data_IF_477765615860
#
_entry.id   IF_477765615860
#
_cell.length_a   1.000
_cell.length_b   1.000
_cell.length_c   1.000
_cell.angle_alpha   90.00
_cell.angle_beta   90.00
_cell.angle_gamma   90.00
#
_symmetry.space_group_name_H-M   'P 1'
#
loop_
_entity.id
_entity.type
_entity.pdbx_description
1 polymer ?
#
# COMPACT_ATOMS: atom_id res chain seq x y z
N UNK A 1 22.50 0.96 -6.97
CA UNK A 1 22.54 1.34 -5.71
C UNK A 1 21.94 2.60 -5.48
N UNK A 2 21.38 2.85 -4.79
CA UNK A 2 20.75 4.39 -4.61
C UNK A 2 21.84 4.83 -3.12
N UNK A 3 22.27 5.63 -2.89
CA UNK A 3 22.88 6.44 -1.98
C UNK A 3 22.50 5.95 -0.47
N UNK A 4 23.20 5.23 0.43
CA UNK A 4 22.86 5.30 2.07
C UNK A 4 22.15 6.65 2.46
N UNK A 5 21.08 6.87 2.73
CA UNK A 5 20.92 8.04 3.40
C UNK A 5 22.42 8.48 4.14
N UNK A 6 22.40 9.79 4.39
CA UNK A 6 24.14 10.28 4.87
C UNK A 6 23.58 9.24 6.26
N UNK A 7 24.81 8.35 7.12
CA UNK A 7 24.52 8.46 8.14
C UNK A 7 25.32 9.63 9.19
N UNK A 8 24.57 10.66 9.18
CA UNK A 8 24.14 11.52 10.13
C UNK A 8 23.21 10.33 10.81
N UNK A 9 23.73 10.27 12.34
CA UNK A 9 23.50 9.15 13.50
C UNK A 9 22.00 9.68 13.86
N UNK A 10 21.29 9.03 12.88
CA UNK A 10 19.76 9.06 14.12
C UNK A 10 20.07 8.41 15.17
N UNK A 11 19.72 9.18 15.90
CA UNK A 11 19.64 8.59 17.46
C UNK A 11 18.19 8.29 17.62
N UNK A 12 18.60 6.56 17.01
CA UNK A 12 16.72 6.20 17.30
C UNK A 12 16.54 5.94 18.83
N UNK A 13 15.33 6.44 19.24
CA UNK A 13 15.06 5.86 20.37
C UNK A 13 14.94 4.47 20.56
N UNK A 14 15.28 4.00 21.53
CA UNK A 14 14.91 2.43 21.71
C UNK A 14 13.30 2.86 22.56
N UNK A 15 12.28 1.55 21.87
CA UNK A 15 11.23 1.02 22.13
C UNK A 15 10.63 0.34 22.00
N UNK A 16 10.27 -0.52 23.37
CA UNK A 16 9.35 -1.96 23.10
C UNK A 16 7.64 -1.87 22.94
N UNK A 17 7.94 -3.01 22.92
CA UNK A 17 6.36 -3.43 21.95
C UNK A 17 5.51 -2.81 22.50
N UNK A 18 5.51 -2.84 24.23
CA UNK A 18 3.97 -2.57 25.16
C UNK A 18 4.27 -0.76 24.98
N UNK A 19 5.65 -0.09 24.96
CA UNK A 19 5.36 1.07 24.72
C UNK A 19 4.58 1.18 23.50
N UNK A 20 5.29 0.70 22.67
CA UNK A 20 4.27 1.06 21.24
C UNK A 20 2.55 0.50 21.28
N UNK A 21 2.41 -0.24 21.92
CA UNK A 21 1.22 -0.57 22.21
C UNK A 21 0.66 0.30 22.91
N UNK A 22 0.18 1.10 24.08
CA UNK A 22 0.33 1.75 25.12
C UNK A 22 0.50 3.30 23.98
N UNK A 23 1.56 3.36 23.50
CA UNK A 23 1.45 4.81 22.66
C UNK A 23 0.13 4.95 22.02
N UNK A 24 0.15 4.04 21.00
CA UNK A 24 -0.76 3.78 19.83
C UNK A 24 -2.22 4.05 20.32
N UNK A 25 -2.48 2.47 21.89
CA UNK A 25 -3.58 3.16 22.03
C UNK A 25 -4.18 4.57 22.64
N UNK A 26 -3.29 5.22 23.50
CA UNK A 26 -3.07 6.23 23.90
C UNK A 26 -3.66 7.22 22.60
N UNK A 27 -2.52 6.90 21.57
CA UNK A 27 -3.30 8.11 20.30
C UNK A 27 -4.41 8.08 19.70
N UNK A 28 -5.41 6.63 19.62
CA UNK A 28 -6.51 6.44 19.57
C UNK A 28 -7.49 6.72 20.02
N UNK A 29 -7.35 6.79 21.52
CA UNK A 29 -8.22 7.18 22.77
C UNK A 29 -8.60 8.36 22.42
N UNK A 30 -7.62 9.71 22.15
CA UNK A 30 -7.47 11.03 22.06
C UNK A 30 -7.62 11.31 20.69
N UNK A 31 -8.08 10.91 20.12
CA UNK A 31 -8.05 10.82 18.52
C UNK A 31 -7.31 11.80 17.63
N UNK A 32 -6.06 11.31 18.02
CA UNK A 32 -4.74 11.81 17.61
C UNK A 32 -4.05 11.37 16.30
N UNK A 33 -3.55 11.69 15.73
CA UNK A 33 -3.51 10.89 14.18
C UNK A 33 -2.20 11.02 14.30
N UNK A 34 -1.44 9.30 13.77
CA UNK A 34 -0.05 9.39 13.83
C UNK A 34 0.32 8.50 12.45
N UNK A 35 1.55 8.45 11.88
CA UNK A 35 1.74 7.13 11.21
C UNK A 35 3.60 6.38 11.63
N UNK A 36 3.45 5.30 11.47
CA UNK A 36 4.68 4.29 12.00
C UNK A 36 5.45 3.92 10.32
N UNK A 37 6.14 4.13 9.83
CA UNK A 37 6.32 3.42 8.81
C UNK A 37 8.05 2.54 8.72
N UNK A 38 8.36 1.73 7.84
CA UNK A 38 9.59 1.04 7.70
C UNK A 38 9.73 1.07 6.13
N UNK A 39 11.05 1.93 5.66
CA UNK A 39 10.99 2.07 3.73
C UNK A 39 11.79 0.26 3.67
N UNK A 40 11.53 -0.24 2.97
CA UNK A 40 12.23 -1.34 1.98
C UNK A 40 14.05 -1.55 2.53
N UNK A 41 14.31 -2.19 2.80
CA UNK A 41 15.54 -2.55 3.16
C UNK A 41 15.95 -1.85 4.40
N UNK A 42 15.76 -1.01 5.40
CA UNK A 42 15.71 -0.41 6.47
C UNK A 42 16.23 -1.34 7.93
N UNK A 43 16.56 -2.61 7.60
CA UNK A 43 16.36 -2.92 8.83
C UNK A 43 15.28 -3.12 10.06
N UNK A 44 15.68 -2.78 10.79
CA UNK A 44 14.65 -2.16 12.03
C UNK A 44 14.11 -0.98 12.40
N UNK A 45 14.88 0.19 11.52
CA UNK A 45 14.57 1.39 11.74
C UNK A 45 13.35 1.74 11.21
N UNK A 46 12.21 2.01 12.10
CA UNK A 46 11.16 2.90 12.15
C UNK A 46 10.81 4.17 11.90
N UNK A 47 10.45 4.76 11.09
CA UNK A 47 9.87 6.54 10.95
C UNK A 47 8.79 6.27 11.45
N UNK A 48 8.20 7.60 12.39
CA UNK A 48 7.57 8.09 13.25
C UNK A 48 7.03 9.43 12.85
N UNK A 49 5.98 9.53 12.74
CA UNK A 49 5.69 11.26 12.95
C UNK A 49 3.91 11.45 13.90
N UNK A 50 3.80 12.07 14.68
CA UNK A 50 2.28 12.18 16.03
C UNK A 50 2.33 11.09 16.81
N UNK A 51 3.53 9.85 16.89
CA UNK A 51 3.20 8.99 18.00
C UNK A 51 4.03 9.80 19.13
N UNK A 52 4.95 10.33 19.31
CA UNK A 52 6.06 11.05 20.51
C UNK A 52 5.11 12.59 20.82
N UNK A 53 4.86 13.45 19.38
CA UNK A 53 4.57 14.44 19.41
C UNK A 53 3.53 14.86 18.90
N UNK A 54 2.53 16.15 19.05
CA UNK A 54 1.41 16.52 18.85
C UNK A 54 1.52 16.78 16.88
N UNK A 55 0.48 15.63 16.69
CA UNK A 55 0.48 15.87 15.02
C UNK A 55 -1.38 16.35 14.89
N UNK A 56 -1.24 16.85 13.56
CA UNK A 56 -2.71 17.05 13.09
C UNK A 56 -2.86 16.23 11.69
N UNK A 57 -4.31 15.56 11.04
CA UNK A 57 -4.81 14.87 9.85
C UNK A 57 -5.22 16.30 9.17
N UNK A 58 -5.19 16.62 8.57
CA UNK A 58 -6.14 17.41 7.84
C UNK A 58 -5.98 17.07 5.98
N UNK A 59 -7.52 17.28 5.68
CA UNK A 59 -7.61 17.06 4.37
C UNK A 59 -6.82 17.58 3.26
N UNK A 60 -6.76 17.23 2.09
CA UNK A 60 -5.92 18.10 1.19
C UNK A 60 -6.06 17.34 -0.21
N UNK A 61 -5.49 17.91 -0.86
CA UNK A 61 -5.64 17.82 -2.58
C UNK A 61 -4.24 18.19 -2.94
N UNK A 62 -3.93 17.38 -4.21
CA UNK A 62 -2.55 17.64 -5.07
C UNK A 62 -2.15 18.92 -5.09
N UNK A 63 -2.81 19.54 -5.92
CA UNK A 63 -3.54 21.06 -6.01
C UNK A 63 -2.58 21.55 -4.80
N UNK A 64 -3.23 21.62 -3.62
CA UNK A 64 -3.10 22.20 -2.19
C UNK A 64 -0.98 21.96 -2.08
N UNK A 65 -1.16 20.26 -1.86
CA UNK A 65 0.41 20.11 -2.08
C UNK A 65 1.26 20.56 -3.16
N UNK A 66 0.87 21.19 -3.92
CA UNK A 66 2.10 21.97 -4.77
C UNK A 66 2.19 23.18 -5.05
N UNK A 67 1.53 23.81 -4.29
CA UNK A 67 1.27 25.03 -3.85
C UNK A 67 1.76 25.59 -2.36
N UNK A 68 2.23 24.83 -1.53
CA UNK A 68 2.73 24.57 0.01
C UNK A 68 4.34 24.55 -0.51
N UNK A 69 4.93 25.59 0.27
CA UNK A 69 6.57 25.28 0.11
C UNK A 69 6.81 24.42 1.56
N UNK A 70 8.07 24.08 2.08
CA UNK A 70 8.56 23.22 2.87
C UNK A 70 7.33 21.88 3.69
N UNK A 71 6.88 21.50 2.68
CA UNK A 71 6.51 20.39 3.13
C UNK A 71 7.20 19.04 3.59
N UNK A 72 6.57 18.16 5.28
CA UNK A 72 7.16 16.85 5.09
C UNK A 72 6.45 16.52 5.98
N UNK A 73 5.60 15.57 5.73
CA UNK A 73 4.84 14.55 6.48
C UNK A 73 4.14 12.65 5.67
N UNK A 74 3.41 12.75 6.35
CA UNK A 74 2.95 11.27 5.79
C UNK A 74 1.49 11.62 4.97
N UNK A 75 1.69 11.03 3.94
CA UNK A 75 0.40 11.21 2.82
C UNK A 75 -0.36 9.63 2.92
N UNK A 76 -1.69 9.92 2.80
CA UNK A 76 -2.57 8.88 2.38
C UNK A 76 -3.70 9.00 1.50
N UNK A 77 -3.30 8.66 0.48
CA UNK A 77 -4.32 8.71 -0.65
C UNK A 77 -5.18 8.00 -1.00
N UNK A 78 -7.04 7.75 -0.90
CA UNK A 78 -7.74 6.81 -1.54
C UNK A 78 -7.38 6.01 -2.72
N UNK A 79 -7.99 5.18 -3.08
CA UNK A 79 -8.53 4.85 -4.18
C UNK A 79 -9.01 5.86 -5.09
N UNK A 80 -10.14 6.42 -4.83
CA UNK A 80 -10.96 7.58 -5.31
C UNK A 80 -10.85 8.76 -3.87
N UNK A 81 -10.37 9.78 -4.66
CA UNK A 81 -10.97 11.33 -3.70
C UNK A 81 -12.60 11.43 -3.65
N UNK A 82 -13.21 11.34 -2.62
CA UNK A 82 -14.67 11.95 -2.34
C UNK A 82 -14.71 12.70 -0.85
N UNK A 83 -15.76 13.40 -0.63
CA UNK A 83 -16.09 13.71 1.03
C UNK A 83 -15.84 13.34 1.65
N UNK A 84 -16.27 11.93 1.84
CA UNK A 84 -15.93 11.10 3.06
C UNK A 84 -14.46 10.18 3.16
N UNK A 85 -13.83 10.03 1.72
CA UNK A 85 -12.48 9.90 1.58
C UNK A 85 -11.35 10.69 1.09
N UNK A 86 -11.18 12.05 1.35
CA UNK A 86 -10.37 12.82 0.73
C UNK A 86 -8.86 11.87 0.98
N UNK A 87 -8.03 12.91 0.49
CA UNK A 87 -6.36 12.83 0.41
C UNK A 87 -6.62 13.31 2.16
N UNK A 88 -5.78 12.56 2.73
CA UNK A 88 -5.23 13.34 4.22
C UNK A 88 -3.62 13.37 4.64
N UNK A 89 -3.27 14.36 4.69
CA UNK A 89 -1.85 14.92 4.91
C UNK A 89 -1.90 15.41 6.69
N UNK A 90 -0.75 13.97 7.53
CA UNK A 90 -0.10 13.95 8.66
C UNK A 90 1.52 14.68 9.09
N UNK A 91 0.78 15.78 9.55
CA UNK A 91 2.13 16.71 9.97
C UNK A 91 2.44 17.08 11.25
N UNK A 92 3.60 17.03 11.90
CA UNK A 92 3.50 17.76 13.35
C UNK A 92 3.73 19.29 13.90
N UNK A 93 2.93 18.93 14.37
CA UNK A 93 2.67 20.60 15.25
C UNK A 93 3.71 21.65 15.22
N UNK A 94 4.83 20.86 15.51
CA UNK A 94 6.11 21.66 15.79
C UNK A 94 7.35 21.02 15.16
N UNK A 95 7.73 21.85 13.63
CA UNK A 95 8.62 21.77 12.82
C UNK A 95 9.75 20.80 13.51
N UNK A 96 10.27 20.41 13.56
CA UNK A 96 11.64 19.30 13.45
C UNK A 96 11.35 18.96 12.06
N UNK A 97 12.73 18.77 11.42
CA UNK A 97 12.89 18.61 10.26
C UNK A 97 13.30 16.98 10.03
N UNK A 98 11.86 16.15 9.55
CA UNK A 98 11.94 14.90 9.12
C UNK A 98 11.26 14.20 10.38
N UNK A 99 10.92 12.91 9.77
CA UNK A 99 10.35 12.12 10.49
C UNK A 99 10.88 11.52 11.99
N UNK A 100 10.88 11.58 12.84
CA UNK A 100 11.55 11.06 13.92
C UNK A 100 11.82 9.17 13.57
N UNK A 101 12.46 8.67 14.44
CA UNK A 101 13.41 7.34 14.02
C UNK A 101 13.33 6.56 15.91
N UNK A 102 12.33 5.65 15.50
CA UNK A 102 12.37 4.46 16.29
C UNK A 102 12.71 3.40 16.31
N UNK A 103 13.37 2.56 16.87
CA UNK A 103 14.44 1.32 16.97
C UNK A 103 13.52 0.52 18.14
N UNK A 104 12.78 -0.62 17.21
CA UNK A 104 11.76 -0.99 17.89
C UNK A 104 12.64 -2.46 18.33
N UNK A 105 12.02 -2.55 19.61
CA UNK A 105 12.40 -4.24 20.19
C UNK A 105 11.00 -4.78 19.73
N UNK A 106 11.09 -6.50 19.18
CA UNK A 106 10.82 -7.49 18.75
C UNK A 106 9.50 -7.82 20.03
N UNK A 107 8.21 -8.02 19.40
CA UNK A 107 7.17 -7.66 20.78
C UNK A 107 7.18 -9.69 21.22
N UNK A 108 6.97 -9.24 22.78
CA UNK A 108 7.38 -10.68 23.12
C UNK A 108 5.69 -11.65 22.66
N UNK A 109 5.95 -12.97 21.96
CA UNK A 109 4.62 -13.63 21.35
C UNK A 109 4.27 -13.86 22.29
N UNK A 110 4.63 -14.24 23.69
CA UNK A 110 3.68 -15.04 25.21
C UNK A 110 2.60 -13.82 25.25
N UNK A 111 2.64 -12.69 25.54
CA UNK A 111 1.87 -11.62 25.70
C UNK A 111 1.12 -11.12 24.76
N UNK A 112 1.28 -11.98 23.37
CA UNK A 112 0.28 -11.32 21.95
C UNK A 112 -0.47 -12.59 22.35
N UNK A 113 -0.03 -14.16 22.46
CA UNK A 113 -1.01 -15.18 22.81
C UNK A 113 -1.97 -15.00 23.79
N UNK A 114 -1.85 -14.10 25.07
CA UNK A 114 -3.22 -13.87 25.69
C UNK A 114 -4.53 -13.03 25.28
N UNK A 115 -4.19 -12.93 24.05
CA UNK A 115 -5.90 -12.34 23.26
C UNK A 115 -6.31 -13.22 22.90
N UNK A 116 -8.19 -13.03 22.81
CA UNK A 116 -8.74 -14.39 21.79
C UNK A 116 -8.27 -14.63 20.55
N UNK A 117 -8.02 -15.56 20.01
CA UNK A 117 -7.60 -15.98 18.88
C UNK A 117 -8.51 -15.30 17.86
N UNK A 118 -7.86 -14.72 16.55
CA UNK A 118 -8.77 -14.24 15.60
C UNK A 118 -10.04 -15.05 14.35
N UNK A 119 -10.70 -14.53 13.94
CA UNK A 119 -11.95 -15.22 13.29
C UNK A 119 -11.15 -15.53 12.31
N UNK A 120 -11.21 -17.14 11.68
CA UNK A 120 -10.94 -17.16 10.27
C UNK A 120 -11.47 -16.55 9.19
N UNK A 121 -10.77 -16.58 8.02
CA UNK A 121 -11.35 -15.86 6.54
C UNK A 121 -12.54 -16.49 6.16
N UNK A 122 -13.59 -16.32 5.93
CA UNK A 122 -14.70 -16.71 5.37
C UNK A 122 -13.93 -17.50 4.23
N UNK A 123 -14.53 -18.58 3.65
CA UNK A 123 -14.24 -19.33 2.45
C UNK A 123 -15.07 -19.55 1.26
N UNK A 124 -16.52 -18.82 1.88
CA UNK A 124 -16.87 -19.23 0.52
C UNK A 124 -17.31 -18.07 0.07
N UNK A 125 -17.45 -18.21 -1.00
CA UNK A 125 -17.04 -17.33 -2.75
C UNK A 125 -18.67 -16.63 -2.01
N UNK A 126 -18.58 -14.94 -2.05
CA UNK A 126 -19.73 -14.28 -1.84
C UNK A 126 -20.45 -14.27 -3.02
N UNK A 127 -21.75 -13.66 -2.71
CA UNK A 127 -22.67 -14.01 -4.19
C UNK A 127 -22.07 -12.24 -4.95
N UNK A 128 -22.25 -11.01 -3.83
CA UNK A 128 -21.36 -9.96 -4.74
C UNK A 128 -20.18 -9.88 -5.70
N UNK A 129 -19.20 -10.62 -4.74
CA UNK A 129 -18.36 -11.27 -5.87
C UNK A 129 -18.65 -11.93 -7.30
N UNK A 130 -19.21 -12.78 -7.06
CA UNK A 130 -19.46 -13.60 -8.60
C UNK A 130 -20.34 -12.99 -9.08
N UNK A 131 -21.47 -12.15 -9.11
CA UNK A 131 -22.09 -10.73 -9.51
C UNK A 131 -21.04 -9.87 -10.18
N UNK A 132 -20.38 -9.09 -9.65
CA UNK A 132 -19.34 -8.18 -10.34
C UNK A 132 -18.24 -9.10 -10.98
N UNK A 133 -17.79 -10.19 -10.58
CA UNK A 133 -16.45 -11.18 -11.78
C UNK A 133 -18.23 -11.12 -12.99
N UNK A 134 -18.71 -11.59 -13.13
CA UNK A 134 -19.80 -11.61 -14.18
C UNK A 134 -19.75 -10.61 -15.14
N UNK A 135 -20.28 -9.42 -14.57
CA UNK A 135 -20.36 -8.12 -14.85
C UNK A 135 -18.54 -7.86 -15.43
N UNK A 136 -17.86 -7.74 -14.92
CA UNK A 136 -16.40 -7.59 -15.27
C UNK A 136 -16.06 -8.23 -16.42
N UNK A 137 -16.79 -9.76 -16.58
CA UNK A 137 -16.12 -10.24 -18.09
C UNK A 137 -16.99 -10.20 -18.93
N UNK A 138 -18.25 -9.81 -18.77
CA UNK A 138 -19.01 -8.99 -19.72
C UNK A 138 -18.48 -7.85 -20.56
N UNK A 139 -17.94 -6.87 -19.88
CA UNK A 139 -17.16 -5.27 -20.37
C UNK A 139 -15.90 -5.72 -20.99
N UNK A 140 -15.28 -6.86 -20.49
CA UNK A 140 -14.07 -7.15 -20.89
C UNK A 140 -14.36 -8.22 -22.60
N UNK A 141 -15.45 -8.73 -22.59
CA UNK A 141 -15.77 -9.10 -23.41
C UNK A 141 -16.20 -8.62 -24.92
N UNK A 142 -17.16 -7.16 -24.06
CA UNK A 142 -17.27 -6.25 -25.28
C UNK A 142 -16.38 -5.47 -25.63
N UNK A 143 -15.33 -5.06 -24.66
CA UNK A 143 -13.75 -4.63 -25.03
C UNK A 143 -13.90 -3.14 -24.43
N UNK A 144 -14.25 -2.88 -23.78
CA UNK A 144 -14.58 -1.53 -22.95
C UNK A 144 -13.48 -1.31 -22.20
N UNK A 145 -12.95 -2.89 -21.60
CA UNK A 145 -11.53 -2.80 -21.13
C UNK A 145 -10.67 -3.94 -21.32
N UNK A 146 -9.37 -3.90 -21.60
CA UNK A 146 -8.60 -5.23 -21.32
C UNK A 146 -8.26 -6.06 -20.02
N UNK A 147 -8.24 -5.32 -19.30
CA UNK A 147 -8.20 -5.32 -17.77
C UNK A 147 -8.91 -5.10 -16.63
N UNK A 148 -9.34 -5.37 -15.71
CA UNK A 148 -10.12 -4.95 -14.45
C UNK A 148 -9.45 -5.32 -13.30
N UNK A 149 -9.50 -5.07 -12.01
CA UNK A 149 -9.20 -5.43 -10.85
C UNK A 149 -10.42 -5.38 -9.89
N UNK A 150 -10.76 -6.36 -9.12
CA UNK A 150 -12.04 -7.12 -8.92
C UNK A 150 -11.54 -6.74 -7.65
N UNK A 151 -11.66 -5.91 -6.55
CA UNK A 151 -11.65 -6.35 -5.25
C UNK A 151 -12.11 -7.04 -4.21
N UNK A 152 -12.38 -7.05 -2.92
CA UNK A 152 -12.70 -8.27 -2.20
C UNK A 152 -12.69 -7.29 -0.41
N UNK A 153 -13.36 -7.35 0.22
CA UNK A 153 -13.71 -7.12 1.54
C UNK A 153 -13.90 -8.13 2.43
N UNK A 154 -12.84 -8.52 2.92
CA UNK A 154 -13.53 -10.01 4.36
C UNK A 154 -13.43 -8.58 5.86
N UNK A 155 -14.70 -9.19 6.27
CA UNK A 155 -15.18 -8.06 7.22
C UNK A 155 -15.15 -9.46 8.65
N UNK A 156 -14.46 -8.99 9.87
CA UNK A 156 -14.04 -9.83 10.77
C UNK A 156 -14.48 -9.42 12.17
N UNK A 157 -15.11 -10.07 12.90
CA UNK A 157 -15.14 -9.87 14.38
C UNK A 157 -14.11 -8.73 14.75
N UNK A 158 -14.30 -7.76 15.52
CA UNK A 158 -13.31 -7.18 16.33
C UNK A 158 -11.76 -7.62 16.85
N UNK A 159 -11.00 -6.98 16.71
CA UNK A 159 -10.10 -7.68 17.77
C UNK A 159 -9.14 -6.36 18.23
N UNK A 160 -8.32 -6.54 19.37
CA UNK A 160 -7.57 -5.78 20.62
C UNK A 160 -6.53 -4.86 18.89
N UNK A 161 -6.44 -3.50 19.35
CA UNK A 161 -5.69 -2.99 18.94
C UNK A 161 -4.38 -3.25 19.12
N UNK A 162 -3.71 -3.90 20.62
CA UNK A 162 -2.37 -4.52 21.18
C UNK A 162 -2.39 -5.57 19.81
N UNK A 163 -2.99 -6.40 19.34
CA UNK A 163 -3.14 -7.47 18.06
C UNK A 163 -2.25 -6.56 16.75
N UNK A 164 -3.57 -5.59 16.47
CA UNK A 164 -2.64 -5.14 15.07
C UNK A 164 -1.46 -4.46 15.69
N UNK A 165 -0.91 -3.83 16.67
CA UNK A 165 0.37 -3.69 16.88
C UNK A 165 1.60 -4.66 17.02
N UNK A 166 1.33 -5.92 17.38
CA UNK A 166 1.56 -7.22 17.14
C UNK A 166 1.83 -7.74 15.82
N UNK A 167 1.61 -7.50 14.93
CA UNK A 167 1.01 -7.86 13.40
C UNK A 167 2.04 -6.66 12.51
N UNK A 168 2.23 -5.49 13.30
CA UNK A 168 3.16 -4.58 12.51
C UNK A 168 4.51 -5.12 13.20
N UNK A 169 4.89 -5.61 14.13
CA UNK A 169 6.07 -5.84 14.69
C UNK A 169 6.32 -7.02 13.93
N UNK A 170 5.03 -7.88 13.44
CA UNK A 170 5.67 -9.24 12.78
C UNK A 170 5.46 -9.07 11.37
N UNK A 171 5.40 -8.28 10.51
CA UNK A 171 5.32 -7.34 9.15
C UNK A 171 6.71 -6.97 9.21
N UNK A 172 7.20 -6.54 9.67
CA UNK A 172 8.56 -5.91 10.04
C UNK A 172 9.31 -6.76 9.70
N UNK A 173 9.55 -7.77 10.20
CA UNK A 173 10.74 -9.17 10.64
C UNK A 173 10.38 -10.00 9.43
N UNK A 174 9.12 -9.99 9.25
CA UNK A 174 8.39 -11.05 7.65
C UNK A 174 9.01 -10.77 6.40
N UNK A 175 8.58 -9.51 6.19
CA UNK A 175 8.80 -8.47 5.06
C UNK A 175 9.87 -7.25 4.92
N UNK A 176 10.85 -7.89 4.88
CA UNK A 176 11.68 -6.99 5.25
C UNK A 176 12.15 -6.26 4.16
N UNK A 177 11.58 -6.54 2.77
CA UNK A 177 12.02 -5.87 1.27
C UNK A 177 10.48 -5.05 1.29
N UNK A 178 9.68 -4.76 1.80
CA UNK A 178 8.20 -4.52 1.98
C UNK A 178 8.20 -3.07 2.26
N UNK A 179 7.44 -1.90 2.33
CA UNK A 179 6.68 -0.99 2.81
C UNK A 179 6.02 -1.20 3.85
N UNK A 180 6.53 -1.39 5.32
CA UNK A 180 5.41 -1.68 6.37
C UNK A 180 5.03 -0.12 7.23
N UNK A 181 4.15 -0.23 7.00
CA UNK A 181 3.16 0.96 8.06
C UNK A 181 1.68 0.87 8.79
N UNK A 182 1.70 1.47 9.86
CA UNK A 182 1.09 1.40 10.95
C UNK A 182 0.40 2.71 11.10
N UNK A 183 -0.70 3.34 10.50
CA UNK A 183 -1.22 4.86 10.48
C UNK A 183 -2.72 4.64 10.77
N UNK A 184 -2.71 6.01 11.54
CA UNK A 184 -4.02 5.89 12.04
C UNK A 184 -4.77 7.78 12.11
N UNK A 185 -5.66 7.88 11.55
CA UNK A 185 -6.95 9.18 11.46
C UNK A 185 -7.75 9.12 12.14
N UNK A 186 -9.04 9.66 12.88
CA UNK A 186 -9.66 9.74 13.13
C UNK A 186 -10.54 9.25 12.18
N UNK A 187 -10.77 10.06 11.07
CA UNK A 187 -11.47 9.91 9.87
C UNK A 187 -11.33 8.67 9.05
N UNK A 188 -9.86 7.88 9.02
CA UNK A 188 -9.62 6.53 8.38
C UNK A 188 -9.82 5.60 9.34
N UNK A 189 -9.77 4.97 10.75
CA UNK A 189 -9.70 4.21 11.50
C UNK A 189 -8.17 3.93 11.46
N UNK A 190 -7.57 2.90 11.58
CA UNK A 190 -5.74 2.20 12.02
C UNK A 190 -5.87 1.39 10.80
N UNK A 191 -4.80 1.34 10.37
CA UNK A 191 -4.20 1.03 8.86
C UNK A 191 -3.32 -0.11 9.34
N UNK A 192 -3.14 -0.95 9.00
CA UNK A 192 -1.82 -1.61 8.59
C UNK A 192 -1.44 -2.11 7.16
N UNK A 193 -0.56 -1.48 7.06
CA UNK A 193 0.24 -1.72 5.17
C UNK A 193 1.29 -2.28 5.23
N UNK A 194 1.48 -3.58 4.50
CA UNK A 194 2.25 -4.70 3.75
C UNK A 194 2.50 -4.52 2.68
N UNK A 195 3.33 -3.55 1.92
CA UNK A 195 3.18 -3.23 0.62
C UNK A 195 4.67 -3.72 0.08
N UNK A 196 4.88 -4.65 -1.30
CA UNK A 196 5.89 -4.12 -2.19
C UNK A 196 5.77 -3.44 -3.06
N UNK A 197 4.75 -2.78 -3.71
CA UNK A 197 4.62 -1.88 -4.82
C UNK A 197 4.51 -0.07 -4.58
N UNK A 198 5.84 0.10 -5.00
CA UNK A 198 6.22 1.48 -5.08
C UNK A 198 5.59 2.05 -5.93
N UNK A 199 4.80 3.25 -6.05
CA UNK A 199 4.21 4.19 -6.86
C UNK A 199 5.01 5.06 -7.23
N UNK A 200 6.13 5.51 -6.15
CA UNK A 200 6.83 7.28 -7.10
C UNK A 200 7.92 6.84 -5.85
N UNK A 201 9.30 6.82 -6.06
CA UNK A 201 10.02 7.02 -5.08
C UNK A 201 11.36 8.18 -5.57
N UNK A 202 11.78 9.46 -4.83
CA UNK A 202 13.14 9.53 -5.52
C UNK A 202 13.45 10.66 -4.62
N UNK A 203 14.95 11.16 -4.56
CA UNK A 203 15.41 12.22 -3.41
C UNK A 203 15.59 13.31 -4.66
N UNK A 204 14.98 14.05 -5.19
CA UNK A 204 15.59 15.62 -5.78
C UNK A 204 15.90 14.91 -7.18
N UNK A 205 17.06 14.01 -7.42
CA UNK A 205 17.78 13.74 -8.32
C UNK A 205 17.36 12.81 -8.84
N UNK A 206 17.17 11.47 -8.18
CA UNK A 206 16.93 10.38 -9.16
C UNK A 206 15.31 9.90 -8.64
N UNK A 207 14.68 9.43 -9.77
CA UNK A 207 13.29 9.11 -9.36
C UNK A 207 12.92 7.60 -9.95
N UNK A 208 12.62 6.78 -9.68
CA UNK A 208 11.76 5.87 -9.64
C UNK A 208 9.95 5.76 -9.30
N UNK A 209 9.72 4.64 -10.29
CA UNK A 209 8.53 3.92 -10.69
C UNK A 209 8.48 2.58 -10.52
N UNK A 210 7.55 1.54 -10.30
CA UNK A 210 7.68 0.02 -10.54
C UNK A 210 6.46 -0.27 -11.14
N UNK A 211 6.42 -1.10 -12.24
CA UNK A 211 5.78 -1.91 -12.73
C UNK A 211 5.56 -3.55 -11.75
N UNK A 212 4.62 -3.65 -11.21
CA UNK A 212 4.56 -5.25 -10.22
C UNK A 212 3.33 -5.78 -10.58
N UNK A 213 3.45 -6.59 -11.19
CA UNK A 213 2.18 -7.57 -11.67
C UNK A 213 2.06 -8.68 -11.93
N UNK A 214 1.41 -9.43 -12.17
CA UNK A 214 1.53 -11.07 -11.59
C UNK A 214 1.89 -11.84 -10.49
N UNK A 215 1.11 -12.45 -10.14
CA UNK A 215 1.97 -12.84 -8.58
C UNK A 215 1.09 -14.66 -8.87
N UNK A 216 2.60 -15.31 -8.25
CA UNK A 216 2.22 -16.75 -7.96
C UNK A 216 2.41 -17.25 -6.75
N UNK A 217 2.25 -18.21 -6.06
CA UNK A 217 3.19 -18.81 -5.02
C UNK A 217 4.69 -18.87 -4.97
N UNK A 218 5.24 -18.68 -3.92
CA UNK A 218 6.43 -18.85 -3.78
C UNK A 218 7.41 -20.35 -4.06
N UNK A 219 8.08 -20.57 -5.44
CA UNK A 219 8.68 -21.80 -5.60
C UNK A 219 9.54 -22.15 -4.53
N UNK A 220 10.20 -23.72 -4.58
CA UNK A 220 11.17 -23.97 -4.31
C UNK A 220 12.46 -23.33 -3.89
N UNK A 221 13.37 -22.80 -3.55
CA UNK A 221 14.75 -22.29 -3.08
C UNK A 221 15.47 -23.02 -4.76
N UNK A 222 15.60 -22.49 -5.81
CA UNK A 222 16.31 -23.14 -6.68
C UNK A 222 15.52 -23.41 -8.17
N UNK A 223 14.47 -23.31 -8.30
CA UNK A 223 13.44 -23.39 -9.11
C UNK A 223 13.22 -22.50 -10.14
N UNK A 224 13.64 -22.34 -11.09
CA UNK A 224 13.08 -21.20 -11.82
C UNK A 224 11.62 -20.67 -11.92
N UNK A 225 11.41 -19.36 -11.71
CA UNK A 225 9.62 -19.18 -11.51
C UNK A 225 9.33 -19.20 -13.10
N UNK A 226 8.55 -20.24 -13.20
CA UNK A 226 7.40 -20.27 -14.13
C UNK A 226 6.11 -19.42 -13.90
N UNK A 227 6.41 -18.22 -14.87
CA UNK A 227 5.11 -17.35 -15.37
C UNK A 227 4.36 -17.88 -16.16
N UNK A 228 2.97 -18.12 -16.03
CA UNK A 228 2.04 -18.52 -17.05
C UNK A 228 1.63 -16.70 -17.88
N UNK A 229 1.26 -17.04 -19.08
CA UNK A 229 1.03 -16.04 -20.56
C UNK A 229 0.51 -15.24 -19.29
N UNK A 230 -0.86 -15.39 -19.03
CA UNK A 230 -2.10 -14.55 -17.74
C UNK A 230 -1.08 -13.47 -17.42
N UNK A 231 -0.11 -14.05 -16.34
CA UNK A 231 1.22 -13.22 -15.45
C UNK A 231 1.84 -12.19 -16.61
N UNK A 232 2.33 -12.76 -17.40
CA UNK A 232 2.92 -11.80 -18.35
C UNK A 232 2.32 -10.74 -19.19
N UNK A 233 1.32 -10.87 -19.67
CA UNK A 233 0.11 -10.19 -20.30
C UNK A 233 -0.08 -9.06 -19.08
N UNK A 234 -0.34 -9.56 -18.11
CA UNK A 234 -1.67 -8.25 -17.16
C UNK A 234 0.04 -7.45 -16.52
N UNK A 235 1.62 -8.12 -16.29
CA UNK A 235 2.62 -7.56 -16.28
C UNK A 235 2.62 -6.13 -17.52
N UNK A 236 2.51 -7.16 -18.51
CA UNK A 236 2.93 -5.56 -19.73
C UNK A 236 1.50 -4.40 -19.98
N UNK A 237 0.96 -4.81 -19.59
CA UNK A 237 -0.41 -3.72 -19.67
C UNK A 237 0.39 -2.71 -18.49
N UNK A 238 0.91 -2.83 -16.90
CA UNK A 238 1.40 -1.95 -16.11
C UNK A 238 2.71 -1.43 -16.49
N UNK A 239 3.56 -1.87 -17.40
CA UNK A 239 4.56 -1.40 -18.31
C UNK A 239 4.22 -0.46 -19.31
N UNK A 240 3.51 -0.98 -20.12
CA UNK A 240 2.74 -0.20 -21.02
C UNK A 240 2.12 1.29 -20.76
N UNK A 241 1.41 1.22 -19.35
CA UNK A 241 1.13 3.00 -18.96
C UNK A 241 1.80 3.42 -18.49
N UNK A 242 2.80 2.62 -17.73
CA UNK A 242 3.57 3.47 -17.20
C UNK A 242 4.15 4.10 -18.10
N UNK A 243 4.77 3.52 -19.45
CA UNK A 243 5.88 4.35 -20.38
C UNK A 243 4.93 5.06 -21.31
N UNK A 244 3.72 5.11 -21.60
CA UNK A 244 3.27 6.03 -22.58
C UNK A 244 2.36 6.95 -21.78
N UNK A 245 2.38 6.81 -20.30
CA UNK A 245 2.48 8.02 -19.38
C UNK A 245 3.22 9.30 -19.25
N UNK A 246 4.81 8.27 -18.49
CA UNK A 246 5.80 9.18 -18.90
C UNK A 246 6.14 9.84 -20.18
N UNK A 247 6.13 9.05 -21.27
CA UNK A 247 5.99 9.72 -22.45
C UNK A 247 4.83 10.95 -22.79
N UNK A 248 3.90 10.52 -22.34
CA UNK A 248 2.94 11.93 -22.47
C UNK A 248 2.88 12.96 -21.34
N UNK A 249 4.04 13.00 -20.84
CA UNK A 249 3.95 14.01 -19.48
C UNK A 249 5.76 14.70 -20.10
N UNK A 250 6.78 14.09 -20.79
CA UNK A 250 7.52 14.41 -21.21
C UNK A 250 8.80 14.12 -20.15
N UNK A 251 8.60 13.21 -19.90
CA UNK A 251 9.69 12.60 -18.64
C UNK A 251 11.17 11.70 -18.74
N UNK A 252 12.12 11.89 -19.19
CA UNK A 252 12.82 11.02 -19.63
C UNK A 252 12.81 9.80 -18.20
N UNK A 253 13.03 8.61 -19.02
CA UNK A 253 12.90 7.33 -18.52
C UNK A 253 14.38 6.33 -19.04
N UNK A 254 14.53 5.52 -17.91
CA UNK A 254 14.48 3.78 -18.47
C UNK A 254 14.19 2.71 -17.48
N UNK A 255 13.54 2.18 -18.11
CA UNK A 255 13.31 0.88 -18.39
C UNK A 255 14.35 -0.23 -17.70
N UNK A 256 14.45 -1.14 -16.85
CA UNK A 256 15.35 -2.22 -16.37
C UNK A 256 14.70 -3.67 -16.67
N UNK A 257 15.54 -4.50 -16.96
CA UNK A 257 15.26 -5.70 -17.21
C UNK A 257 14.43 -6.26 -16.21
N UNK A 258 13.16 -7.12 -16.71
CA UNK A 258 12.07 -7.66 -15.99
C UNK A 258 12.86 -8.81 -15.01
N UNK A 259 12.44 -8.40 -13.85
CA UNK A 259 12.91 -9.81 -12.87
C UNK A 259 11.94 -9.95 -12.13
N UNK A 260 12.17 -11.41 -11.20
CA UNK A 260 10.74 -11.77 -10.39
C UNK A 260 11.37 -11.21 -9.06
N UNK A 261 10.75 -10.94 -8.35
CA UNK A 261 10.99 -10.43 -6.95
C UNK A 261 9.92 -11.02 -5.86
N UNK A 262 10.47 -11.50 -4.43
CA UNK A 262 9.28 -11.89 -3.77
C UNK A 262 9.42 -11.26 -2.47
N UNK A 263 7.83 -11.83 -2.10
CA UNK A 263 7.64 -10.85 -0.38
C UNK A 263 6.51 -11.68 0.10
N UNK A 264 7.12 -12.47 0.92
CA UNK A 264 6.66 -13.18 1.75
C UNK A 264 6.38 -14.66 1.08
N UNK A 265 5.57 -15.30 1.17
CA UNK A 265 4.93 -16.56 0.11
C UNK A 265 4.53 -16.18 -1.52
N UNK A 266 4.70 -14.50 -1.74
CA UNK A 266 4.45 -14.92 -3.03
C UNK A 266 5.79 -14.17 -3.92
N UNK A 267 5.55 -14.76 -5.36
CA UNK A 267 6.24 -13.75 -6.06
C UNK A 267 5.79 -13.10 -7.24
N UNK A 268 6.14 -11.96 -7.65
CA UNK A 268 5.65 -10.92 -8.36
C UNK A 268 7.18 -10.80 -9.90
N UNK A 269 6.06 -10.63 -10.82
CA UNK A 269 6.74 -9.79 -12.18
C UNK A 269 7.02 -8.28 -11.59
N UNK A 270 8.52 -7.86 -11.88
CA UNK A 270 8.72 -6.42 -11.43
C UNK A 270 9.63 -5.98 -12.81
N UNK A 271 9.08 -4.41 -13.43
CA UNK A 271 10.23 -3.54 -13.81
C UNK A 271 10.29 -2.53 -13.10
N UNK A 272 11.71 -2.03 -13.37
CA UNK A 272 11.91 -0.46 -12.42
C UNK A 272 12.17 0.16 -13.88
N UNK A 273 11.48 1.58 -13.90
CA UNK A 273 11.84 2.81 -14.08
C UNK A 273 12.38 3.93 -13.97
N UNK A 274 13.31 3.92 -14.03
CA UNK A 274 14.83 5.47 -13.35
C UNK A 274 14.06 6.12 -14.37
N UNK A 275 13.58 7.17 -13.34
CA UNK A 275 13.28 8.72 -14.11
C UNK A 275 13.80 9.98 -13.85
N UNK A 276 13.63 10.81 -14.70
CA UNK A 276 14.26 12.29 -14.26
C UNK A 276 13.39 13.37 -14.46
N UNK A 277 12.58 14.09 -13.48
CA UNK A 277 11.91 14.83 -13.24
C UNK A 277 12.36 16.07 -13.49
N UNK A 278 11.26 16.74 -14.53
CA UNK A 278 12.28 17.83 -15.16
C UNK A 278 12.14 19.15 -13.66
N UNK A 279 12.55 20.18 -14.21
CA UNK A 279 12.46 21.26 -13.03
C UNK A 279 11.33 21.74 -12.93
N UNK A 280 10.98 21.97 -11.70
CA UNK A 280 9.64 22.51 -11.20
C UNK A 280 8.24 21.78 -11.26
N UNK A 281 8.80 20.45 -11.91
CA UNK A 281 7.71 19.44 -11.84
C UNK A 281 7.47 18.65 -10.45
N UNK A 282 6.16 18.79 -10.17
CA UNK A 282 6.04 18.58 -8.64
C UNK A 282 5.54 17.02 -8.77
N UNK A 283 6.69 16.21 -7.73
CA UNK A 283 6.12 14.86 -7.44
C UNK A 283 5.13 14.21 -7.31
N UNK A 284 4.37 14.98 -5.88
CA UNK A 284 2.52 14.72 -6.35
C UNK A 284 2.16 14.82 -7.84
N UNK A 285 2.12 15.62 -8.68
CA UNK A 285 1.70 15.37 -10.30
C UNK A 285 1.69 14.00 -10.18
N UNK A 286 3.09 13.40 -10.60
CA UNK A 286 3.25 12.51 -11.23
C UNK A 286 2.57 10.95 -10.26
N UNK A 287 2.57 11.56 -9.11
CA UNK A 287 1.92 10.45 -8.58
C UNK A 287 0.40 10.66 -8.55
N UNK A 288 0.00 11.22 -8.98
CA UNK A 288 -1.96 11.34 -9.10
C UNK A 288 -1.66 11.02 -10.37
N UNK A 289 -1.24 10.88 -11.20
CA UNK A 289 -1.22 10.47 -12.73
C UNK A 289 -0.83 9.39 -13.07
N UNK A 290 -0.05 8.53 -12.41
CA UNK A 290 0.31 7.20 -11.85
C UNK A 290 -0.58 6.36 -11.42
N UNK A 291 -1.74 7.04 -10.36
CA UNK A 291 -2.95 6.35 -9.82
C UNK A 291 -3.80 6.25 -10.43
N UNK A 292 -4.67 5.52 -10.21
CA UNK A 292 -4.30 3.93 -9.76
C UNK A 292 -3.51 3.19 -11.04
N UNK A 293 -2.70 2.54 -10.55
CA UNK A 293 -1.64 1.67 -11.82
C UNK A 293 -2.76 1.12 -12.47
N UNK A 294 -3.00 0.38 -13.59
CA UNK A 294 -3.80 -0.64 -14.15
C UNK A 294 -3.45 -2.48 -13.06
N UNK A 295 -2.32 -1.89 -12.55
CA UNK A 295 -2.11 -3.04 -11.04
C UNK A 295 -3.28 -3.61 -10.16
N UNK A 296 -3.67 -2.25 -9.76
CA UNK A 296 -5.09 -1.99 -8.65
C UNK A 296 -6.09 -1.40 -9.19
N UNK A 297 -6.62 -1.13 -11.09
CA UNK A 297 -7.05 -0.83 -11.12
C UNK A 297 -7.92 -1.72 -12.63
N UNK A 298 -7.13 -1.39 -13.63
CA UNK A 298 -7.64 -2.09 -15.03
C UNK A 298 -6.87 -1.04 -16.46
N UNK A 299 -7.11 -1.33 -17.35
CA UNK A 299 -6.98 -0.34 -18.53
C UNK A 299 -8.18 -0.77 -19.40
N UNK A 300 -8.13 0.32 -20.31
CA UNK A 300 -7.26 1.68 -20.13
C UNK A 300 -8.29 2.64 -18.60
N UNK A 301 -7.30 3.17 -17.83
CA UNK A 301 -7.21 3.72 -16.63
C UNK A 301 -8.63 4.20 -16.30
N UNK A 302 -9.20 5.50 -17.38
CA UNK A 302 -10.01 6.19 -16.97
C UNK A 302 -11.37 5.26 -17.14
N UNK A 303 -11.33 4.07 -18.18
CA UNK A 303 -12.40 3.61 -18.12
C UNK A 303 -12.69 2.41 -17.11
N UNK A 304 -11.59 1.60 -16.75
CA UNK A 304 -11.39 0.79 -15.77
C UNK A 304 -12.21 1.05 -14.31
N UNK A 305 -11.65 2.25 -14.12
CA UNK A 305 -11.92 3.29 -12.41
C UNK A 305 -13.52 3.28 -12.56
N UNK A 306 -13.93 3.97 -14.22
CA UNK A 306 -15.28 3.79 -13.90
C UNK A 306 -16.40 3.08 -13.77
N UNK A 307 -16.05 1.63 -14.35
CA UNK A 307 -16.70 0.81 -14.52
C UNK A 307 -16.14 -0.23 -13.02
N UNK A 308 -15.16 -0.14 -12.00
CA UNK A 308 -14.81 -0.62 -10.57
C UNK A 308 -16.18 0.03 -9.69
N UNK A 309 -16.51 1.14 -9.88
CA UNK A 309 -16.77 2.10 -9.07
C UNK A 309 -18.40 1.81 -8.96
N UNK A 310 -18.89 1.27 -10.85
CA UNK A 310 -20.50 0.85 -11.13
C UNK A 310 -20.60 0.03 -10.97
N UNK A 311 -19.56 -1.22 -10.81
CA UNK A 311 -19.87 -2.42 -10.26
C UNK A 311 -19.76 -2.93 -9.01
N UNK A 312 -18.90 -2.14 -8.32
CA UNK A 312 -18.26 -3.16 -7.08
C UNK A 312 -19.16 -2.73 -6.12
N UNK A 313 -19.53 -3.71 -5.33
CA UNK A 313 -21.05 -3.16 -3.93
C UNK A 313 -20.01 -2.61 -2.99
N UNK A 314 -19.00 -2.53 -2.48
CA UNK A 314 -18.30 -2.19 -1.46
C UNK A 314 -17.39 -1.32 -1.42
N UNK A 315 -16.83 -0.27 -1.12
CA UNK A 315 -16.21 0.94 -1.72
C UNK A 315 -14.60 0.20 -0.98
N UNK A 316 -13.35 0.39 -1.44
CA UNK A 316 -12.52 0.59 -1.39
C UNK A 316 -11.97 1.29 -0.43
N UNK A 317 -12.23 2.40 0.19
CA UNK A 317 -11.53 3.54 0.77
C UNK A 317 -10.34 4.14 0.30
N UNK A 318 -9.33 3.63 1.47
CA UNK A 318 -7.77 3.65 1.27
C UNK A 318 -7.11 2.28 0.62
N UNK A 319 -7.70 1.80 0.65
CA UNK A 319 -7.47 0.30 -0.45
C UNK A 319 -7.15 0.63 -1.10
N UNK A 320 -6.05 -0.06 -2.23
CA UNK A 320 -5.49 0.50 -3.35
C UNK A 320 -5.76 1.90 -3.95
N UNK A 321 -5.35 2.74 -2.82
CA UNK A 321 -5.05 4.09 -2.69
C UNK A 321 -3.34 4.42 -2.73
N UNK A 322 -2.56 5.12 -2.34
CA UNK A 322 -1.27 5.19 -2.12
C UNK A 322 -0.85 5.91 -0.13
N UNK A 323 0.15 6.11 -0.35
CA UNK A 323 0.38 6.21 1.40
C UNK A 323 2.05 6.41 1.03
N UNK A 324 2.87 7.79 1.86
CA UNK A 324 4.31 7.20 2.38
C UNK A 324 4.48 8.28 2.94
N UNK A 325 5.94 8.73 2.77
CA UNK A 325 6.13 10.17 3.21
C UNK A 325 6.56 11.09 2.34
N UNK A 326 6.26 12.50 2.20
CA UNK A 326 6.45 13.24 1.28
C UNK A 326 7.00 14.65 1.80
N UNK A 327 7.89 14.47 1.24
CA UNK A 327 9.08 15.89 1.27
C UNK A 327 9.81 16.06 0.02
N UNK A 328 9.34 16.77 -0.81
CA UNK A 328 9.60 17.08 -2.26
C UNK A 328 11.02 17.73 -2.78
N UNK A 329 11.28 18.68 -1.47
CA UNK A 329 12.41 19.07 -1.56
C UNK A 329 13.65 18.13 -0.86
N UNK A 330 13.46 17.35 -0.41
CA UNK A 330 14.44 16.12 -0.07
C UNK A 330 14.29 14.54 -0.32
N UNK A 331 12.91 13.82 -0.01
CA UNK A 331 12.46 12.90 -0.36
C UNK A 331 11.45 12.50 -0.14
N UNK A 332 10.46 11.31 -1.22
CA UNK A 332 9.43 11.42 -1.90
C UNK A 332 9.63 9.43 -1.50
N UNK A 333 8.58 9.28 -1.11
CA UNK A 333 8.47 7.31 -0.52
C UNK A 333 7.24 6.91 -0.54
N UNK A 334 5.68 6.84 -2.18
CA UNK A 334 4.88 6.57 -1.75
C UNK A 334 5.21 5.67 -2.36
N UNK A 335 3.53 4.65 -1.98
CA UNK A 335 3.73 2.97 -2.13
C UNK A 335 2.45 2.61 -2.19
N UNK A 336 1.75 1.82 -3.26
CA UNK A 336 0.61 1.37 -3.15
C UNK A 336 -0.09 1.07 -2.40
N UNK A 337 -0.93 1.40 -1.24
CA UNK A 337 -2.25 0.64 -0.15
C UNK A 337 -2.74 -0.46 -0.56
N UNK A 338 -1.87 -1.66 -1.05
CA UNK A 338 -2.08 -3.25 -0.87
C UNK A 338 -1.55 -4.07 0.75
N UNK A 339 -2.26 -5.16 0.31
CA UNK A 339 -1.54 -6.21 1.65
C UNK A 339 -2.02 -5.28 2.63
N UNK A 340 -3.10 -4.92 3.45
CA UNK A 340 -3.81 -4.27 4.28
C UNK A 340 -4.82 -4.60 4.76
N UNK A 341 -5.10 -3.95 6.48
CA UNK A 341 -5.82 -4.56 7.22
C UNK A 341 -6.41 -2.82 7.93
N UNK A 342 -7.71 -3.41 7.87
CA UNK A 342 -8.38 -1.56 8.74
C UNK A 342 -9.12 -2.07 9.75
N UNK A 343 -8.34 -1.42 10.88
CA UNK A 343 -8.98 -1.52 12.38
C UNK A 343 -10.11 -0.13 12.40
N UNK A 344 -11.70 -0.23 12.60
CA UNK A 344 -12.62 0.53 12.85
C UNK A 344 -12.91 1.04 13.87
N UNK A 345 -13.13 2.25 14.25
CA UNK A 345 -13.44 2.53 15.80
C UNK A 345 -14.38 1.85 16.69
N UNK A 346 -15.44 0.85 15.66
CA UNK A 346 -16.27 0.06 16.23
C UNK A 346 -15.81 -0.94 16.87
N UNK A 347 -14.48 -1.60 16.52
CA UNK A 347 -13.47 -2.85 16.41
C UNK A 347 -13.91 -3.43 15.54
N UNK A 348 -14.94 -3.06 14.62
CA UNK A 348 -14.73 -4.20 13.28
C UNK A 348 -13.04 -3.99 12.60
N UNK A 349 -13.14 -5.18 12.04
CA UNK A 349 -11.80 -6.00 11.45
C UNK A 349 -11.86 -6.16 9.55
N UNK A 350 -11.43 -5.46 8.98
CA UNK A 350 -11.35 -5.09 7.49
C UNK A 350 -9.90 -5.79 7.21
N UNK A 351 -10.49 -6.48 6.02
CA UNK A 351 -9.07 -6.90 5.32
C UNK A 351 -9.32 -7.15 3.79
N UNK A 352 -8.35 -6.39 3.14
CA UNK A 352 -8.61 -6.34 1.97
C UNK A 352 -7.81 -6.52 1.01
N UNK A 353 -8.08 -7.31 -0.30
CA UNK A 353 -6.98 -8.10 -1.42
C UNK A 353 -8.78 -8.05 -2.85
N UNK A 354 -7.55 -8.06 -3.88
CA UNK A 354 -8.04 -8.18 -5.27
C UNK A 354 -7.19 -8.57 -6.20
N UNK A 355 -7.66 -8.95 -7.39
CA UNK A 355 -7.60 -10.10 -8.48
C UNK A 355 -7.40 -9.43 -9.85
N UNK A 356 -6.99 -9.60 -10.35
CA UNK A 356 -6.65 -8.95 -11.79
C UNK A 356 -7.13 -9.94 -12.87
N UNK A 357 -8.63 -9.29 -13.51
CA UNK A 357 -9.66 -9.96 -14.54
C UNK A 357 -9.51 -9.71 -15.42
N UNK A 358 -9.02 -10.76 -16.72
CA UNK A 358 -8.90 -11.02 -18.11
C UNK A 358 -9.84 -11.84 -18.45
N UNK A 359 -10.08 -11.24 -20.30
CA UNK A 359 -10.39 -12.47 -21.23
C UNK A 359 -9.92 -13.71 -20.45
N UNK A 360 -10.86 -14.31 -20.40
CA UNK A 360 -10.47 -15.95 -20.17
C UNK A 360 -10.06 -16.12 -18.38
N UNK A 361 -10.28 -15.18 -17.45
CA UNK A 361 -10.44 -15.32 -16.00
C UNK A 361 -11.08 -16.70 -15.67
N UNK A 362 -11.37 -17.51 -14.74
CA UNK A 362 -11.80 -18.23 -13.89
C UNK A 362 -12.14 -18.00 -13.02
N UNK A 363 -13.65 -17.75 -12.15
CA UNK A 363 -14.24 -17.07 -11.11
C UNK A 363 -13.51 -17.84 -10.19
N UNK A 364 -13.40 -19.44 -10.23
CA UNK A 364 -12.71 -20.34 -8.79
C UNK A 364 -10.94 -20.01 -9.13
N UNK A 365 -10.35 -19.44 -9.80
CA UNK A 365 -9.53 -19.71 -9.64
C UNK A 365 -8.17 -18.08 -9.22
N UNK A 366 -9.60 -17.21 -9.15
CA UNK A 366 -9.66 -15.47 -9.27
C UNK A 366 -10.03 -15.58 -7.53
N UNK A 367 -10.80 -16.11 -6.86
CA UNK A 367 -11.71 -16.14 -5.76
C UNK A 367 -10.21 -16.51 -4.79
N UNK A 368 -9.54 -18.12 -5.36
CA UNK A 368 -8.39 -18.76 -4.82
C UNK A 368 -7.36 -17.70 -4.63
N UNK A 369 -6.80 -16.77 -5.42
CA UNK A 369 -5.65 -15.75 -5.31
C UNK A 369 -6.42 -14.37 -4.31
N UNK A 370 -7.59 -14.27 -4.31
CA UNK A 370 -8.15 -13.56 -3.53
C UNK A 370 -8.08 -13.93 -2.05
N UNK A 371 -8.07 -15.36 -1.49
CA UNK A 371 -8.14 -15.75 -0.43
C UNK A 371 -7.01 -15.82 0.13
N UNK A 372 -5.53 -16.51 -1.03
CA UNK A 372 -4.22 -16.63 -0.62
C UNK A 372 -3.77 -14.69 -0.41
N UNK A 373 -4.22 -14.15 -1.00
CA UNK A 373 -3.93 -12.63 -0.42
C UNK A 373 -3.94 -12.07 1.13
N UNK A 374 -5.73 -12.59 0.86
CA UNK A 374 -6.02 -12.46 2.74
C UNK A 374 -5.33 -12.99 3.27
N UNK A 375 -5.27 -14.42 3.26
CA UNK A 375 -4.66 -14.88 4.39
C UNK A 375 -3.05 -15.07 4.50
N UNK A 376 -2.23 -14.12 3.48
CA UNK A 376 -0.86 -13.45 3.90
C UNK A 376 -1.24 -12.25 4.86
N UNK A 377 -2.34 -11.82 4.99
CA UNK A 377 -2.27 -10.26 5.98
C UNK A 377 -2.72 -10.84 6.95
N UNK A 378 -4.13 -11.97 7.59
CA UNK A 378 -4.48 -12.38 8.21
C UNK A 378 -3.50 -13.26 9.44
N UNK A 379 -2.82 -14.33 8.56
CA UNK A 379 -1.10 -14.78 9.25
C UNK A 379 -0.65 -13.39 9.93
N UNK A 380 -0.35 -12.50 9.96
CA UNK A 380 0.01 -11.47 10.64
C UNK A 380 -0.20 -11.45 12.30
N UNK A 381 -2.05 -11.22 12.19
CA UNK A 381 -2.46 -11.24 13.51
C UNK A 381 -2.76 -12.41 14.19
N UNK A 382 -2.52 -13.51 13.85
CA UNK A 382 -2.47 -15.19 14.50
C UNK A 382 -1.56 -14.79 15.35
#
# INVERSE_FOLDING_TARGET
MLSKRSDKELSGRSCSCDELITLVAERMNRCAPFACFRLPGEGCAVHEIGLQHEARAVATTARELREREHLAGFLMAPFVVTAETPMLWIEEEQKEQGASVLELATCDEAELESFPPVAPIPQALPDSYRVTFARFIEHLEEGMAEKLVLAHRAELPSIATAQVVGAFDKALTHYPNAFVSLCYTPQSGLWLCATPEMLLRGDGMRWQTVALAGTMPRQRDGEPPLWSEKNRREHRYVQRFIGELLEQEGIPYRTLAVETTTTGLLQHLQARFALQLPEGYAPITLAERLHPTPAICGTPQRVAQRLILEEESAERSYYAGFLGWYEPERCVDLFVQIRCLQLLPEQSLRLYAGGGIVRGSSLESEWQEVLHKLSAIHSLIR
#
